data_IF_382807979626
#
_entry.id   IF_382807979626
#
_cell.length_a   1.000
_cell.length_b   1.000
_cell.length_c   1.000
_cell.angle_alpha   90.00
_cell.angle_beta   90.00
_cell.angle_gamma   90.00
#
_symmetry.space_group_name_H-M   'P 1'
#
loop_
_entity.id
_entity.type
_entity.pdbx_description
1 polymer ?
#
# COMPACT_ATOMS: atom_id res chain seq x y z
N UNK A 1 27.32 0.22 3.09
CA UNK A 1 25.70 0.21 3.27
C UNK A 1 25.78 1.42 1.55
N UNK A 2 26.23 1.33 0.52
CA UNK A 2 25.61 2.51 -0.38
C UNK A 2 24.37 2.14 -1.36
N UNK A 3 23.96 0.57 -1.07
CA UNK A 3 22.98 -0.06 -2.01
C UNK A 3 21.62 0.38 -1.41
N UNK A 4 21.47 0.16 -0.25
CA UNK A 4 19.99 0.72 0.66
C UNK A 4 19.73 2.43 -0.16
N UNK A 5 20.81 3.42 -0.18
CA UNK A 5 20.28 4.67 -0.73
C UNK A 5 19.64 4.48 -2.02
N UNK A 6 20.54 3.52 -3.02
CA UNK A 6 20.32 3.78 -4.48
C UNK A 6 18.96 2.98 -4.21
N UNK A 7 18.48 1.67 -4.01
CA UNK A 7 17.16 0.93 -3.61
C UNK A 7 16.43 2.04 -3.46
N UNK A 8 16.09 2.93 -2.32
CA UNK A 8 15.39 3.61 -1.90
C UNK A 8 15.24 5.13 -2.75
N UNK A 9 15.77 5.57 -3.52
CA UNK A 9 16.00 6.38 -4.49
C UNK A 9 15.38 5.69 -5.80
N UNK A 10 15.67 4.65 -6.29
CA UNK A 10 14.78 3.86 -7.62
C UNK A 10 12.98 3.81 -7.03
N UNK A 11 13.06 2.84 -5.56
CA UNK A 11 11.83 3.16 -5.02
C UNK A 11 10.66 4.58 -5.43
N UNK A 12 11.53 5.03 -4.97
CA UNK A 12 11.28 7.04 -4.70
C UNK A 12 10.63 7.27 -6.02
N UNK A 13 11.65 6.87 -7.61
CA UNK A 13 11.30 7.68 -8.75
C UNK A 13 9.91 6.48 -9.65
N UNK A 14 10.35 5.45 -8.87
CA UNK A 14 9.20 4.11 -9.40
C UNK A 14 7.50 4.93 -8.86
N UNK A 15 7.21 5.20 -7.74
CA UNK A 15 6.34 5.34 -6.99
C UNK A 15 5.86 6.91 -7.60
N UNK A 16 6.24 7.34 -7.64
CA UNK A 16 6.05 8.87 -8.50
C UNK A 16 5.52 8.91 -9.57
N UNK A 17 5.50 7.82 -10.41
CA UNK A 17 5.52 7.52 -11.64
C UNK A 17 3.81 6.74 -11.96
N UNK A 18 3.52 6.09 -10.75
CA UNK A 18 2.69 5.22 -10.82
C UNK A 18 1.24 5.46 -9.90
N UNK A 19 0.32 5.88 -10.71
CA UNK A 19 -1.05 6.41 -9.50
C UNK A 19 -1.80 5.31 -8.56
N UNK A 20 -1.48 4.59 -8.97
CA UNK A 20 -2.00 3.33 -8.24
C UNK A 20 -1.53 2.05 -7.91
N UNK A 21 -2.02 1.61 -6.72
CA UNK A 21 -1.51 0.19 -6.10
C UNK A 21 -2.65 -0.81 -5.77
N UNK A 22 -2.27 -1.92 -6.07
CA UNK A 22 -3.44 -3.15 -5.29
C UNK A 22 -2.94 -3.01 -4.27
N UNK A 23 -3.95 -2.93 -2.70
CA UNK A 23 -4.15 -3.09 -1.28
C UNK A 23 -4.76 -4.79 -0.61
N UNK A 24 -3.50 -5.61 -0.60
CA UNK A 24 -3.95 -6.35 0.14
C UNK A 24 -4.23 -6.36 1.84
N UNK A 25 -5.76 -6.84 2.03
CA UNK A 25 -6.12 -6.93 3.48
C UNK A 25 -6.45 -8.02 3.80
N UNK A 26 -6.33 -8.78 4.90
CA UNK A 26 -7.36 -10.09 5.73
C UNK A 26 -8.72 -9.67 6.10
N UNK A 27 -9.62 -10.17 5.95
CA UNK A 27 -10.89 -10.51 5.99
C UNK A 27 -11.19 -10.56 7.41
N UNK A 28 -12.52 -10.56 7.75
CA UNK A 28 -12.25 -11.23 9.21
C UNK A 28 -12.09 -12.39 9.54
N UNK A 29 -12.58 -13.21 8.29
CA UNK A 29 -12.42 -14.83 8.12
C UNK A 29 -11.12 -15.17 7.82
N UNK A 30 -10.19 -14.65 7.64
CA UNK A 30 -8.45 -14.85 7.38
C UNK A 30 -8.38 -14.77 5.86
N UNK A 31 -8.67 -14.18 4.91
CA UNK A 31 -9.07 -14.26 3.77
C UNK A 31 -8.53 -13.05 2.64
N UNK A 32 -7.37 -13.10 1.68
CA UNK A 32 -7.08 -12.06 1.29
C UNK A 32 -7.70 -11.24 0.71
N UNK A 33 -7.69 -10.10 0.59
CA UNK A 33 -8.75 -9.15 -0.11
C UNK A 33 -7.81 -7.83 -0.79
N UNK A 34 -7.65 -8.12 -1.88
CA UNK A 34 -6.93 -7.12 -2.87
C UNK A 34 -8.16 -6.05 -3.78
N UNK A 35 -7.38 -4.75 -3.67
CA UNK A 35 -8.26 -3.70 -4.70
C UNK A 35 -7.17 -2.72 -4.91
N UNK A 36 -7.82 -2.08 -5.98
CA UNK A 36 -6.70 -1.15 -6.53
C UNK A 36 -7.29 0.56 -6.11
N UNK A 37 -6.20 1.45 -5.70
CA UNK A 37 -6.33 1.97 -5.30
C UNK A 37 -5.58 3.13 -5.61
N UNK A 38 -5.51 4.70 -5.04
CA UNK A 38 -5.01 5.28 -5.88
C UNK A 38 -4.17 5.91 -4.28
N UNK A 39 -2.86 6.29 -4.58
CA UNK A 39 -1.81 6.78 -3.36
C UNK A 39 -1.26 8.34 -3.68
N UNK A 40 -0.46 8.17 -2.78
CA UNK A 40 0.87 9.08 -2.67
C UNK A 40 1.63 8.70 -1.64
N UNK A 41 2.94 9.13 -2.30
CA UNK A 41 4.27 8.28 -1.62
C UNK A 41 5.08 9.56 -1.04
N UNK A 42 6.03 9.62 0.18
CA UNK A 42 7.21 10.22 0.00
C UNK A 42 8.12 9.84 0.46
N UNK A 43 9.35 9.42 -0.83
CA UNK A 43 10.42 8.43 -0.23
C UNK A 43 9.59 7.01 -0.61
N UNK A 44 10.06 6.63 0.09
CA UNK A 44 9.32 4.39 0.01
C UNK A 44 8.44 4.49 0.86
N UNK A 45 7.47 5.33 1.31
CA UNK A 45 6.39 5.72 2.20
C UNK A 45 5.28 5.77 1.58
N UNK A 46 4.46 5.08 1.72
CA UNK A 46 2.66 5.15 0.73
C UNK A 46 1.59 5.53 1.83
N UNK A 47 1.05 6.52 1.03
CA UNK A 47 0.02 7.28 2.00
C UNK A 47 -0.95 6.88 0.87
N UNK A 48 -2.64 6.61 1.96
CA UNK A 48 -4.00 6.48 0.99
C UNK A 48 -5.10 6.53 1.90
N UNK A 49 -5.82 6.82 0.96
CA UNK A 49 -7.34 7.33 1.56
C UNK A 49 -8.38 6.20 1.53
N UNK A 50 -8.88 6.00 2.70
CA UNK A 50 -10.42 5.03 2.25
C UNK A 50 -11.75 5.70 3.57
N UNK A 51 -12.34 5.41 3.16
CA UNK A 51 -13.45 5.73 3.79
C UNK A 51 -13.92 4.96 5.19
N UNK A 52 -14.19 5.43 6.37
CA UNK A 52 -14.59 4.36 7.11
C UNK A 52 -15.99 3.33 6.68
N UNK A 53 -16.11 3.67 6.23
CA UNK A 53 -17.65 2.98 6.40
C UNK A 53 -16.67 1.32 5.23
N UNK A 54 -15.82 1.38 4.09
CA UNK A 54 -15.85 0.48 3.56
C UNK A 54 -14.74 -1.09 4.33
N UNK A 55 -14.87 -1.87 3.35
CA UNK A 55 -14.67 -3.53 4.17
C UNK A 55 -13.11 -2.99 4.02
N UNK A 56 -12.30 -2.51 3.47
CA UNK A 56 -10.73 -2.61 3.88
C UNK A 56 -10.18 -1.77 4.98
N UNK A 57 -10.96 -0.36 5.42
CA UNK A 57 -11.33 0.05 6.77
C UNK A 57 -11.20 -0.93 7.75
N UNK A 58 -12.59 -1.68 7.63
CA UNK A 58 -13.16 -2.71 9.06
C UNK A 58 -11.93 -3.95 8.83
N UNK A 59 -11.07 -4.04 8.06
CA UNK A 59 -10.30 -5.17 7.77
C UNK A 59 -8.60 -4.88 8.44
N UNK A 60 -8.39 -3.53 8.19
CA UNK A 60 -7.20 -2.84 8.89
C UNK A 60 -7.78 -2.52 10.49
N UNK A 61 -8.48 -2.33 10.79
CA UNK A 61 -9.02 -1.57 12.21
C UNK A 61 -9.14 -3.42 12.98
N UNK A 62 -9.25 -4.26 12.66
CA UNK A 62 -9.01 -5.82 13.04
C UNK A 62 -7.92 -6.54 12.81
N UNK A 63 -7.21 -5.74 11.76
CA UNK A 63 -5.83 -6.37 11.51
C UNK A 63 -5.02 -6.23 10.69
N UNK A 64 -3.93 -5.10 10.96
CA UNK A 64 -3.16 -4.06 10.27
C UNK A 64 -2.04 -4.19 9.59
N UNK A 65 -1.88 -5.98 9.32
CA UNK A 65 -0.99 -6.18 8.34
C UNK A 65 -1.54 -6.07 6.98
N UNK A 66 -0.98 -5.71 6.00
CA UNK A 66 -1.11 -5.18 5.18
C UNK A 66 0.03 -5.34 3.75
N UNK A 67 0.06 -5.46 2.58
CA UNK A 67 0.58 -5.90 1.39
C UNK A 67 0.08 -4.99 0.57
N UNK A 68 0.96 -4.79 -0.58
CA UNK A 68 0.33 -4.06 -1.92
C UNK A 68 1.98 -4.19 -2.81
N UNK A 69 1.45 -3.96 -4.34
CA UNK A 69 2.28 -4.10 -5.12
C UNK A 69 2.02 -2.47 -5.69
N UNK A 70 2.55 -2.27 -6.76
CA UNK A 70 2.67 -0.96 -7.81
C UNK A 70 3.39 -1.66 -8.78
N UNK A 71 2.52 -1.94 -10.40
CA UNK A 71 2.93 -2.12 -11.14
C UNK A 71 3.59 -0.93 -12.47
#
# INVERSE_FOLDING_TARGET
MACDLEIKERINEYLKKHPYLNLATVSPEGKPMVHSMAFASAGPVVYFGTGNTTRKFRNIEQNPNVAFTVD
#
